data_IF_805275866741
#
_entry.id   IF_805275866741
#
_cell.length_a   1.000
_cell.length_b   1.000
_cell.length_c   1.000
_cell.angle_alpha   90.00
_cell.angle_beta   90.00
_cell.angle_gamma   90.00
#
_symmetry.space_group_name_H-M   'P 1'
#
loop_
_entity.id
_entity.type
_entity.pdbx_description
1 polymer ?
#
# COMPACT_ATOMS: atom_id res chain seq x y z
N UNK A 1 8.21 -8.91 -33.66
CA UNK A 1 6.78 -9.62 -34.06
C UNK A 1 6.19 -10.00 -32.80
N UNK A 2 5.80 -9.40 -31.62
CA UNK A 2 5.03 -9.59 -30.62
C UNK A 2 4.12 -10.68 -31.27
N UNK A 3 4.42 -11.47 -30.32
CA UNK A 3 2.85 -12.68 -30.70
C UNK A 3 1.39 -12.05 -29.80
N UNK A 4 0.53 -11.86 -30.26
CA UNK A 4 -0.73 -11.07 -29.89
C UNK A 4 -1.15 -12.26 -28.41
N UNK A 5 -0.92 -11.19 -27.60
CA UNK A 5 -1.41 -12.19 -26.26
C UNK A 5 -3.01 -12.62 -26.55
N UNK A 6 -3.59 -13.58 -26.02
CA UNK A 6 -4.61 -14.34 -26.41
C UNK A 6 -5.80 -13.23 -26.10
N UNK A 7 -6.95 -13.30 -26.56
CA UNK A 7 -7.84 -12.15 -26.30
C UNK A 7 -8.11 -12.77 -24.66
N UNK A 8 -7.87 -13.83 -24.52
CA UNK A 8 -8.32 -14.14 -22.94
C UNK A 8 -7.63 -13.91 -22.06
N UNK A 9 -6.29 -13.62 -22.61
CA UNK A 9 -5.52 -13.28 -21.56
C UNK A 9 -5.40 -11.73 -20.85
N UNK A 10 -5.83 -10.50 -22.12
CA UNK A 10 -5.82 -9.02 -21.43
C UNK A 10 -7.12 -9.30 -20.83
N UNK A 11 -8.34 -9.92 -21.34
CA UNK A 11 -9.95 -9.88 -20.40
C UNK A 11 -9.57 -10.79 -19.62
N UNK A 12 -8.66 -11.61 -19.07
CA UNK A 12 -8.09 -12.05 -16.98
C UNK A 12 -7.47 -10.91 -16.57
N UNK A 13 -6.38 -10.10 -17.19
CA UNK A 13 -5.85 -8.88 -16.79
C UNK A 13 -6.96 -8.01 -16.25
N UNK A 14 -7.97 -7.18 -17.25
CA UNK A 14 -8.51 -6.24 -16.80
C UNK A 14 -9.41 -6.86 -15.89
N UNK A 15 -9.66 -8.12 -15.55
CA UNK A 15 -11.02 -8.31 -14.54
C UNK A 15 -10.30 -8.31 -13.26
N UNK A 16 -9.05 -8.87 -13.39
CA UNK A 16 -7.73 -8.56 -12.51
C UNK A 16 -7.27 -7.47 -11.86
N UNK A 17 -6.98 -6.71 -12.50
CA UNK A 17 -7.07 -4.87 -12.28
C UNK A 17 -8.18 -4.79 -11.53
N UNK A 18 -9.25 -4.75 -12.09
CA UNK A 18 -10.50 -4.48 -11.38
C UNK A 18 -10.80 -5.15 -10.03
N UNK A 19 -10.65 -6.33 -9.93
CA UNK A 19 -10.68 -7.08 -8.19
C UNK A 19 -9.68 -6.26 -7.27
N UNK A 20 -8.71 -5.96 -8.32
CA UNK A 20 -7.14 -5.31 -7.11
C UNK A 20 -7.58 -3.92 -6.40
N UNK A 21 -8.88 -3.21 -7.49
CA UNK A 21 -8.35 -1.78 -7.27
C UNK A 21 -9.95 -1.90 -5.83
N UNK A 22 -10.66 -2.96 -6.50
CA UNK A 22 -11.92 -2.81 -5.77
C UNK A 22 -11.55 -3.34 -4.20
N UNK A 23 -10.88 -4.37 -4.19
CA UNK A 23 -9.97 -4.54 -2.48
C UNK A 23 -9.28 -3.35 -2.08
N UNK A 24 -8.45 -2.62 -2.93
CA UNK A 24 -8.02 -1.83 -2.49
C UNK A 24 -8.76 -0.86 -1.72
N UNK A 25 -9.72 -0.10 -2.76
CA UNK A 25 -11.36 0.39 -2.05
C UNK A 25 -11.34 -0.15 -0.71
N UNK A 26 -11.76 -0.98 -0.81
CA UNK A 26 -12.46 -1.59 0.32
C UNK A 26 -11.42 -1.51 1.88
N UNK A 27 -10.14 -2.11 1.59
CA UNK A 27 -9.00 -1.92 2.78
C UNK A 27 -8.78 -0.61 3.24
N UNK A 28 -9.35 0.45 2.28
CA UNK A 28 -9.02 1.79 2.67
C UNK A 28 -9.96 2.65 3.38
N UNK A 29 -11.33 1.84 3.26
CA UNK A 29 -12.95 2.23 4.52
C UNK A 29 -12.76 1.16 5.35
N UNK A 30 -11.91 0.09 5.14
CA UNK A 30 -12.00 -1.02 6.62
C UNK A 30 -10.60 -0.06 7.00
N UNK A 31 -9.45 0.44 7.03
CA UNK A 31 -8.67 1.46 7.72
C UNK A 31 -9.19 2.21 8.28
N UNK A 32 -9.74 3.36 8.08
CA UNK A 32 -10.38 4.10 8.43
C UNK A 32 -11.41 4.49 9.35
N UNK A 33 -12.29 3.46 9.12
CA UNK A 33 -13.33 3.23 9.96
C UNK A 33 -12.99 1.93 11.26
N UNK A 34 -11.90 1.57 11.46
CA UNK A 34 -11.40 0.39 12.22
C UNK A 34 -12.17 -0.97 12.18
N UNK A 35 -12.60 -0.95 10.77
CA UNK A 35 -13.80 -2.42 10.77
C UNK A 35 -12.69 -3.79 10.69
N UNK A 36 -13.30 -4.60 11.63
CA UNK A 36 -13.04 -6.18 10.99
C UNK A 36 -12.58 -6.67 10.03
N UNK A 37 -11.38 -7.31 9.97
CA UNK A 37 -10.63 -7.98 8.50
C UNK A 37 -12.01 -8.58 8.34
N UNK A 38 -13.10 -9.44 8.31
CA UNK A 38 -14.39 -9.85 8.24
C UNK A 38 -14.95 -9.30 6.76
N UNK A 39 -14.92 -7.79 7.23
CA UNK A 39 -15.40 -7.30 6.07
C UNK A 39 -14.77 -7.16 4.83
N UNK A 40 -13.89 -7.43 4.94
CA UNK A 40 -12.49 -7.25 3.34
C UNK A 40 -11.64 -8.76 2.75
N UNK A 41 -11.84 -9.81 4.13
CA UNK A 41 -11.30 -10.89 3.85
C UNK A 41 -11.73 -11.44 2.44
N UNK A 42 -12.98 -11.27 1.98
CA UNK A 42 -13.44 -11.64 1.04
C UNK A 42 -13.02 -11.00 -0.61
N UNK A 43 -12.48 -9.75 -0.28
CA UNK A 43 -12.23 -9.22 -1.40
C UNK A 43 -10.77 -9.36 -1.58
N UNK A 44 -9.95 -9.75 -0.41
CA UNK A 44 -7.95 -10.37 -0.37
C UNK A 44 -8.52 -11.67 -1.05
N UNK A 45 -9.33 -12.63 -0.13
CA UNK A 45 -9.03 -13.64 -1.12
C UNK A 45 -9.79 -14.19 -2.60
N UNK A 46 -10.29 -13.11 -2.90
CA UNK A 46 -10.58 -13.02 -4.79
C UNK A 46 -8.98 -12.82 -5.24
N UNK A 47 -8.62 -11.30 -4.85
CA UNK A 47 -7.45 -11.44 -5.43
C UNK A 47 -6.51 -12.64 -5.42
N UNK A 48 -5.85 -13.08 -4.13
CA UNK A 48 -5.15 -13.93 -4.60
C UNK A 48 -5.20 -15.45 -5.64
N UNK A 49 -6.81 -15.99 -5.01
CA UNK A 49 -6.98 -16.81 -5.78
C UNK A 49 -7.01 -16.60 -7.28
N UNK A 50 -7.72 -14.88 -7.66
CA UNK A 50 -7.64 -14.75 -8.88
C UNK A 50 -6.10 -14.49 -9.77
N UNK A 51 -5.34 -14.44 -8.76
CA UNK A 51 -3.95 -13.76 -9.10
C UNK A 51 -3.38 -15.88 -9.07
N UNK A 52 -3.53 -16.64 -8.51
CA UNK A 52 -3.21 -17.86 -8.44
C UNK A 52 -3.36 -18.85 -9.89
N UNK A 53 -5.00 -18.11 -10.16
CA UNK A 53 -5.87 -18.58 -11.14
C UNK A 53 -4.61 -18.24 -12.60
N UNK A 54 -4.43 -17.15 -12.83
CA UNK A 54 -3.80 -16.40 -13.87
C UNK A 54 -2.39 -17.11 -13.75
N UNK A 55 -1.73 -17.60 -13.13
CA UNK A 55 0.06 -18.20 -12.69
C UNK A 55 -0.50 -19.82 -13.62
N UNK A 56 -1.72 -20.42 -13.29
CA UNK A 56 -1.68 -21.53 -13.27
C UNK A 56 -1.90 -21.65 -14.75
N UNK A 57 -2.99 -20.82 -15.20
CA UNK A 57 -3.12 -20.39 -16.63
C UNK A 57 -2.36 -20.16 -17.90
N UNK A 58 -0.65 -20.19 -16.93
CA UNK A 58 -0.09 -19.83 -18.00
C UNK A 58 -0.58 -17.79 -18.59
N UNK A 59 -1.02 -17.13 -18.20
CA UNK A 59 -1.40 -15.94 -18.59
C UNK A 59 -0.24 -14.64 -18.09
N UNK A 60 0.09 -14.94 -16.77
CA UNK A 60 1.28 -14.39 -17.13
C UNK A 60 3.11 -14.84 -17.06
N UNK A 61 3.12 -15.02 -18.53
CA UNK A 61 4.17 -15.46 -19.39
C UNK A 61 5.41 -13.79 -19.53
N UNK A 62 4.82 -12.82 -19.17
CA UNK A 62 5.82 -11.75 -18.96
C UNK A 62 5.09 -11.49 -17.45
N UNK A 63 5.92 -10.14 -16.85
CA UNK A 63 5.80 -9.03 -15.98
C UNK A 63 4.54 -9.00 -16.66
N UNK A 64 3.78 -8.60 -15.23
CA UNK A 64 2.55 -7.52 -14.81
C UNK A 64 2.76 -6.54 -15.70
N UNK A 65 1.99 -5.94 -16.05
CA UNK A 65 1.96 -4.30 -16.64
C UNK A 65 2.12 -3.63 -15.55
N UNK A 66 3.71 -2.61 -15.30
CA UNK A 66 3.80 -2.27 -14.05
C UNK A 66 2.70 -1.29 -13.67
N UNK A 67 1.56 -0.43 -13.96
CA UNK A 67 0.35 -0.28 -13.18
C UNK A 67 -0.34 -0.97 -12.26
N UNK A 68 -0.26 -2.36 -12.45
CA UNK A 68 -0.90 -3.52 -12.01
C UNK A 68 -0.27 -4.16 -11.00
N UNK A 69 1.06 -4.20 -11.66
CA UNK A 69 2.18 -4.90 -10.10
C UNK A 69 2.45 -3.90 -9.22
N UNK A 70 2.30 -2.55 -9.46
CA UNK A 70 2.26 -1.79 -8.68
C UNK A 70 0.59 -1.27 -7.37
N UNK A 71 -0.09 -1.21 -8.23
CA UNK A 71 -1.82 -1.66 -7.35
C UNK A 71 -1.75 -3.02 -6.35
N UNK A 72 -0.69 -4.20 -7.10
CA UNK A 72 -0.65 -5.22 -6.47
C UNK A 72 -0.11 -4.86 -5.11
N UNK A 73 1.23 -4.30 -5.25
CA UNK A 73 1.79 -4.27 -3.82
C UNK A 73 1.82 -2.82 -2.85
N UNK A 74 0.34 -2.54 -3.53
CA UNK A 74 -0.42 -1.09 -2.44
C UNK A 74 -1.42 -2.15 -1.68
N UNK A 75 -2.07 -3.24 -2.97
CA UNK A 75 -2.64 -3.84 -1.80
C UNK A 75 -2.12 -4.87 -0.81
N UNK A 76 -1.00 -5.42 -1.11
CA UNK A 76 -0.86 -6.54 -0.05
C UNK A 76 0.10 -5.24 1.44
N UNK A 77 0.46 -4.10 0.97
CA UNK A 77 0.87 -3.65 1.94
C UNK A 77 0.02 -2.83 2.87
N UNK A 78 -1.58 -2.21 2.44
CA UNK A 78 -2.23 -1.77 2.88
C UNK A 78 -3.42 -3.47 3.64
N UNK A 79 -3.03 -4.41 2.91
CA UNK A 79 -3.67 -5.48 3.64
C UNK A 79 -2.58 -5.79 5.18
N UNK A 80 -1.80 -5.81 4.69
CA UNK A 80 -0.63 -6.34 5.95
C UNK A 80 -0.49 -5.01 7.05
N UNK A 81 -0.67 -3.85 6.98
CA UNK A 81 -0.78 -1.90 7.47
C UNK A 81 -2.38 -3.44 8.40
N UNK A 82 -3.47 -3.32 7.52
CA UNK A 82 -4.82 -3.39 8.01
C UNK A 82 -4.70 -4.80 9.06
N UNK A 83 -4.42 -5.85 8.72
CA UNK A 83 -4.04 -6.98 10.01
C UNK A 83 -3.26 -6.93 11.00
N UNK A 84 -2.30 -5.68 10.72
CA UNK A 84 -1.21 -5.40 11.90
C UNK A 84 -2.11 -4.73 13.27
N UNK A 85 -1.73 -5.81 14.29
CA UNK A 85 -1.89 -5.18 15.70
C UNK A 85 -0.88 -5.30 16.65
N UNK A 86 -0.87 -4.72 17.75
CA UNK A 86 0.53 -4.61 18.41
C UNK A 86 0.68 -5.82 18.80
N UNK A 87 1.98 -6.47 19.01
CA UNK A 87 2.13 -8.03 19.40
C UNK A 87 1.74 -8.54 20.86
N UNK A 88 0.52 -9.18 20.76
CA UNK A 88 0.37 -9.71 21.98
C UNK A 88 1.23 -11.03 22.35
N UNK A 89 1.63 -11.00 23.61
CA UNK A 89 2.57 -12.40 24.32
C UNK A 89 2.76 -13.44 23.66
N UNK A 90 1.75 -14.09 22.48
CA UNK A 90 1.15 -15.22 21.99
C UNK A 90 2.04 -15.89 20.58
N UNK A 91 1.77 -15.00 19.71
CA UNK A 91 2.32 -15.37 18.47
C UNK A 91 3.18 -14.60 17.19
N UNK A 92 4.52 -14.95 17.56
CA UNK A 92 5.61 -14.35 16.84
C UNK A 92 5.49 -14.98 15.51
N UNK A 93 5.51 -16.11 15.29
CA UNK A 93 5.99 -16.82 14.41
C UNK A 93 5.57 -16.26 12.66
N UNK A 94 4.44 -16.05 12.55
CA UNK A 94 3.32 -15.18 11.75
C UNK A 94 3.10 -14.13 11.70
N UNK A 95 3.89 -13.44 12.64
CA UNK A 95 3.66 -11.64 12.79
C UNK A 95 4.43 -10.66 12.02
N UNK A 96 3.76 -10.06 11.23
CA UNK A 96 4.81 -8.90 10.01
C UNK A 96 4.76 -7.66 11.18
N UNK A 97 6.45 -7.65 11.61
CA UNK A 97 6.29 -6.43 12.25
C UNK A 97 5.85 -5.19 11.59
N UNK A 98 5.48 -3.77 12.20
CA UNK A 98 5.08 -2.84 11.67
C UNK A 98 6.52 -1.96 10.84
N UNK A 99 7.69 -1.97 11.71
CA UNK A 99 8.96 -2.25 10.74
C UNK A 99 9.35 -2.56 10.33
N UNK A 100 9.39 -4.16 9.19
CA UNK A 100 8.80 -4.60 8.36
C UNK A 100 7.47 -3.90 7.39
N UNK A 101 6.89 -3.46 7.54
CA UNK A 101 5.65 -3.14 6.88
C UNK A 101 6.78 -1.77 6.40
N UNK A 102 6.92 -1.01 6.98
CA UNK A 102 7.54 0.80 6.91
C UNK A 102 8.64 0.33 5.87
N UNK A 103 9.50 -0.98 5.63
CA UNK A 103 10.66 -0.87 5.29
C UNK A 103 9.98 -1.32 3.69
N UNK A 104 8.87 -2.07 3.27
CA UNK A 104 8.26 -2.48 2.31
C UNK A 104 7.15 -1.38 1.57
N UNK A 105 7.06 -0.66 2.75
CA UNK A 105 6.22 0.74 2.03
C UNK A 105 7.52 2.11 1.55
N UNK A 106 8.46 1.70 2.03
CA UNK A 106 9.66 2.57 1.50
C UNK A 106 10.56 1.93 0.42
N UNK A 107 10.37 1.08 0.26
CA UNK A 107 10.87 -0.05 -1.06
C UNK A 107 10.07 0.57 -1.99
N UNK A 108 8.47 0.28 -1.53
CA UNK A 108 7.65 0.48 -2.57
C UNK A 108 7.77 2.48 -3.37
N UNK A 109 7.78 3.16 -2.62
CA UNK A 109 7.84 4.59 -2.66
C UNK A 109 9.07 4.99 -3.58
N UNK A 110 9.85 4.42 -2.88
CA UNK A 110 11.82 4.70 -4.23
C UNK A 110 11.12 3.84 -5.36
N UNK A 111 10.58 2.76 -5.47
CA UNK A 111 10.35 1.83 -7.00
C UNK A 111 9.59 2.68 -7.36
N UNK A 112 8.58 3.26 -7.22
CA UNK A 112 7.36 4.20 -7.90
C UNK A 112 7.80 5.88 -7.58
N UNK A 113 9.37 6.12 -7.73
CA UNK A 113 9.58 7.73 -7.10
C UNK A 113 9.20 8.89 -8.05
N UNK A 114 8.81 8.44 -9.55
CA UNK A 114 8.49 9.07 -10.53
C UNK A 114 6.90 9.78 -9.95
N UNK A 115 5.96 8.89 -9.39
CA UNK A 115 5.08 8.80 -9.46
C UNK A 115 4.59 9.14 -7.63
N UNK A 116 5.40 8.96 -6.92
CA UNK A 116 5.32 9.39 -5.17
C UNK A 116 5.97 11.08 -5.33
N UNK A 117 5.21 11.62 -4.41
CA UNK A 117 5.44 13.27 -4.09
C UNK A 117 7.29 12.95 -3.45
N UNK A 118 8.16 13.40 -3.42
CA UNK A 118 9.53 13.32 -2.58
C UNK A 118 9.84 13.56 -1.49
N UNK A 119 8.86 14.33 -0.40
CA UNK A 119 9.10 14.37 0.53
C UNK A 119 7.87 13.56 2.21
N UNK A 120 6.55 13.72 1.01
CA UNK A 120 5.46 12.70 1.87
C UNK A 120 5.60 11.68 2.36
N UNK A 121 6.02 10.61 1.80
CA UNK A 121 6.45 9.41 1.97
C UNK A 121 7.71 9.24 3.09
N UNK A 122 8.75 10.04 2.48
CA UNK A 122 9.62 10.14 4.22
C UNK A 122 9.33 10.49 5.39
N UNK A 123 8.01 10.66 5.09
CA UNK A 123 7.70 11.69 6.64
C UNK A 123 6.38 10.52 7.07
N UNK A 124 5.85 9.61 5.98
CA UNK A 124 4.71 8.56 6.47
C UNK A 124 5.60 7.39 7.48
N UNK A 125 7.05 7.28 6.60
CA UNK A 125 8.01 6.09 6.83
C UNK A 125 8.56 6.54 8.38
N UNK A 126 8.63 7.77 8.57
CA UNK A 126 9.13 8.34 9.69
C UNK A 126 8.19 8.04 11.03
N UNK A 127 6.71 8.49 10.25
CA UNK A 127 5.70 8.36 11.54
C UNK A 127 5.48 6.59 11.62
N UNK A 128 5.37 5.25 10.71
CA UNK A 128 5.33 4.18 10.95
C UNK A 128 6.62 3.63 11.62
N UNK A 129 7.98 4.74 11.56
CA UNK A 129 9.20 4.30 12.47
C UNK A 129 8.85 4.34 13.71
N UNK A 130 8.10 5.70 14.50
CA UNK A 130 7.94 5.84 15.88
C UNK A 130 6.95 4.57 16.08
N UNK A 131 5.64 4.83 15.44
CA UNK A 131 4.72 3.76 16.04
C UNK A 131 5.21 2.38 16.21
N UNK A 132 6.24 1.77 15.42
CA UNK A 132 7.40 0.65 15.09
C UNK A 132 7.91 0.69 16.47
N UNK A 133 8.62 2.56 16.80
CA UNK A 133 9.24 2.15 18.12
C UNK A 133 8.47 2.20 19.49
N UNK A 134 7.43 2.39 19.54
CA UNK A 134 6.53 2.58 20.81
C UNK A 134 6.06 1.07 20.81
N UNK A 135 6.11 -0.10 19.99
CA UNK A 135 5.13 -1.42 19.88
C UNK A 135 6.08 -2.56 20.18
N UNK A 136 7.45 -2.65 19.67
CA UNK A 136 8.14 -2.95 19.03
C UNK A 136 9.78 -3.41 19.18
N UNK A 137 10.08 -2.08 19.63
CA UNK A 137 11.28 -1.85 20.31
C UNK A 137 12.10 -3.59 21.14
N UNK A 138 11.24 -3.78 21.90
CA UNK A 138 11.98 -4.86 22.77
C UNK A 138 12.19 -6.09 22.06
N UNK A 139 10.75 -6.49 20.98
CA UNK A 139 10.49 -7.70 20.68
C UNK A 139 11.09 -8.03 19.08
N UNK A 140 11.20 -6.94 17.96
CA UNK A 140 11.49 -6.63 17.00
C UNK A 140 12.93 -5.82 16.80
N UNK A 141 13.65 -5.58 17.72
CA UNK A 141 14.39 -5.01 17.44
C UNK A 141 16.06 -4.86 16.19
N UNK A 142 15.76 -6.16 15.39
CA UNK A 142 16.62 -5.78 14.46
C UNK A 142 15.97 -5.59 12.98
N UNK A 143 15.13 -5.82 13.42
CA UNK A 143 13.51 -5.21 11.73
C UNK A 143 13.48 -3.94 12.09
N UNK A 144 13.18 -3.13 13.45
CA UNK A 144 13.62 -1.81 13.73
C UNK A 144 14.79 -1.25 12.97
N UNK A 145 16.07 -1.86 13.45
CA UNK A 145 17.23 -1.77 13.03
C UNK A 145 17.69 -1.30 11.57
N UNK A 146 16.73 -2.33 10.78
CA UNK A 146 16.77 -2.45 9.14
C UNK A 146 16.16 -1.20 9.14
N UNK A 147 14.34 -0.78 9.58
CA UNK A 147 13.64 0.34 8.68
C UNK A 147 15.07 1.81 9.33
N UNK A 148 16.05 1.48 10.59
CA UNK A 148 16.32 3.13 10.40
C UNK A 148 17.54 2.97 9.67
N UNK A 149 18.13 1.68 9.45
CA UNK A 149 19.21 1.84 8.66
C UNK A 149 18.97 1.69 6.82
N UNK A 150 17.53 2.08 6.41
CA UNK A 150 16.85 1.77 5.11
C UNK A 150 17.79 3.20 4.71
N UNK A 151 18.13 2.73 3.01
CA UNK A 151 18.71 3.73 2.23
C UNK A 151 18.10 3.36 0.97
N UNK A 152 17.80 4.36 0.28
CA UNK A 152 17.53 4.65 -1.11
C UNK A 152 19.00 4.42 -2.43
N UNK A 153 20.31 4.31 -1.48
CA UNK A 153 21.30 4.42 -2.38
C UNK A 153 21.35 5.75 -2.82
N UNK A 154 21.25 6.69 -2.90
CA UNK A 154 21.04 8.52 -3.69
C UNK A 154 21.34 8.87 -2.29
N UNK A 155 21.91 10.00 -2.31
CA UNK A 155 22.64 11.48 -1.12
C UNK A 155 21.30 12.04 -0.65
N UNK A 156 20.71 12.61 -1.98
CA UNK A 156 19.53 13.65 -1.66
C UNK A 156 18.71 13.18 -0.91
N UNK A 157 18.12 11.78 -1.62
CA UNK A 157 16.92 11.03 -0.69
C UNK A 157 17.07 10.33 0.55
N UNK A 158 18.58 9.89 0.85
CA UNK A 158 18.90 9.93 1.81
C UNK A 158 19.13 11.24 3.23
N UNK A 159 19.43 12.14 2.38
CA UNK A 159 19.26 13.55 3.34
C UNK A 159 17.88 13.77 3.63
N UNK A 160 17.00 13.12 2.45
CA UNK A 160 15.78 13.38 3.13
C UNK A 160 15.08 12.49 4.24
N UNK A 161 15.67 11.39 4.22
CA UNK A 161 15.34 10.33 4.90
C UNK A 161 15.65 10.41 6.27
N UNK A 162 16.61 11.19 6.75
CA UNK A 162 17.50 11.64 7.84
C UNK A 162 16.53 12.84 8.38
N UNK A 163 16.36 13.78 7.52
CA UNK A 163 15.82 14.75 8.05
C UNK A 163 14.26 14.22 8.16
N UNK A 164 13.37 13.65 7.91
CA UNK A 164 12.18 12.90 8.70
C UNK A 164 12.57 12.19 9.34
N UNK A 165 13.59 11.96 9.59
CA UNK A 165 13.42 11.00 10.65
C UNK A 165 13.71 12.13 12.03
N UNK A 166 15.04 12.35 12.07
CA UNK A 166 15.74 13.69 13.50
C UNK A 166 14.28 14.41 13.99
N UNK A 167 13.10 14.68 12.71
CA UNK A 167 12.47 15.40 13.09
C UNK A 167 11.20 14.65 14.02
N UNK A 168 11.08 13.97 13.67
CA UNK A 168 10.25 12.29 14.79
C UNK A 168 11.08 12.24 15.80
N UNK A 169 11.83 11.83 15.62
CA UNK A 169 13.08 11.53 16.57
C UNK A 169 13.34 12.85 18.16
N UNK A 170 13.38 14.16 17.74
CA UNK A 170 13.54 14.80 19.13
C UNK A 170 11.99 14.87 19.47
N UNK A 171 11.00 14.23 19.52
CA UNK A 171 10.06 13.87 20.40
C UNK A 171 9.79 12.51 21.27
N UNK A 172 11.00 11.96 20.72
CA UNK A 172 11.18 10.70 21.59
C UNK A 172 11.89 10.53 22.64
N UNK A 173 11.79 10.19 23.65
CA UNK A 173 12.94 9.78 24.67
C UNK A 173 14.09 9.11 24.58
N UNK A 174 15.41 9.10 25.30
CA UNK A 174 16.03 8.25 24.62
C UNK A 174 15.83 6.80 25.40
N UNK A 175 16.37 5.75 24.58
CA UNK A 175 17.74 6.41 24.05
C UNK A 175 17.00 6.22 22.51
N UNK A 176 16.08 6.64 21.68
CA UNK A 176 15.49 6.77 20.63
C UNK A 176 15.61 8.30 19.86
N UNK A 177 15.74 9.19 21.42
CA UNK A 177 15.46 10.53 21.05
C UNK A 177 16.04 11.59 22.21
N UNK A 178 15.98 13.02 21.62
CA UNK A 178 16.46 13.68 22.78
C UNK A 178 15.22 14.44 23.99
N UNK A 179 14.24 14.21 23.62
CA UNK A 179 13.41 14.50 24.32
C UNK A 179 13.01 14.43 25.50
N UNK A 180 12.78 15.33 26.80
CA UNK A 180 12.87 14.94 28.18
C UNK A 180 11.75 13.41 28.19
N UNK A 181 11.69 13.27 29.56
CA UNK A 181 10.57 12.20 29.93
C UNK A 181 9.42 13.01 29.39
N UNK A 182 8.73 11.52 28.46
CA UNK A 182 7.43 11.64 28.54
C UNK A 182 6.82 10.52 29.24
N UNK A 183 5.45 10.61 29.51
CA UNK A 183 4.89 9.00 29.87
C UNK A 183 4.56 8.50 28.22
N UNK A 184 3.90 6.70 28.08
CA UNK A 184 4.04 6.15 26.97
C UNK A 184 2.36 7.02 26.66
N UNK A 185 1.59 7.30 27.40
CA UNK A 185 0.00 7.66 27.04
C UNK A 185 0.35 9.03 26.44
N UNK A 186 1.37 9.85 26.60
CA UNK A 186 1.59 11.33 26.10
C UNK A 186 2.17 11.21 24.53
N UNK A 187 3.28 10.08 24.62
CA UNK A 187 3.35 9.60 23.42
C UNK A 187 2.61 9.34 22.34
N UNK A 188 1.53 8.50 22.71
CA UNK A 188 0.23 8.08 22.18
C UNK A 188 -0.42 9.48 21.80
N UNK A 189 -0.66 10.32 22.03
CA UNK A 189 -1.30 11.29 22.25
C UNK A 189 -0.60 12.38 20.95
N UNK A 190 0.52 11.69 21.29
CA UNK A 190 1.23 12.78 20.08
C UNK A 190 1.57 12.02 18.99
N UNK A 191 1.85 10.74 18.55
CA UNK A 191 1.49 10.17 17.92
C UNK A 191 0.30 9.09 18.17
N UNK A 192 -0.86 9.36 17.16
CA UNK A 192 -2.40 9.25 17.10
C UNK A 192 -2.05 7.87 16.04
N UNK A 193 -2.70 7.21 16.62
CA UNK A 193 -2.86 5.61 15.66
C UNK A 193 -3.53 5.83 14.55
N UNK A 194 -5.06 6.95 15.04
CA UNK A 194 -6.02 7.27 14.05
C UNK A 194 -5.17 8.29 12.71
N UNK A 195 -4.46 9.02 13.30
CA UNK A 195 -3.22 10.02 12.20
C UNK A 195 -2.50 9.16 11.38
N UNK A 196 -1.93 8.10 12.05
CA UNK A 196 -1.14 7.01 11.09
C UNK A 196 -2.08 6.66 10.03
N UNK A 197 -3.38 5.90 10.40
CA UNK A 197 -3.96 5.14 9.73
C UNK A 197 -4.67 6.20 8.48
N UNK A 198 -5.18 7.45 8.76
CA UNK A 198 -5.51 8.69 8.08
C UNK A 198 -4.28 8.91 7.08
N UNK A 199 -3.36 9.41 7.58
CA UNK A 199 -2.12 9.64 6.48
C UNK A 199 -2.02 8.07 6.09
N UNK A 200 -1.90 7.24 5.97
CA UNK A 200 -1.16 6.01 5.33
C UNK A 200 -2.59 5.59 4.08
N UNK A 201 -3.72 5.88 4.15
CA UNK A 201 -4.85 5.92 3.53
C UNK A 201 -4.77 6.70 2.49
N UNK A 202 -4.66 8.40 3.01
CA UNK A 202 -4.53 9.42 2.05
C UNK A 202 -3.25 9.49 1.25
N UNK A 203 -2.02 8.52 1.80
CA UNK A 203 -1.00 8.71 0.58
C UNK A 203 -1.13 8.06 -0.27
N UNK A 204 -1.87 6.70 -0.27
CA UNK A 204 -1.93 5.58 -1.33
C UNK A 204 -3.36 6.20 -2.35
N UNK A 205 -4.60 6.63 -1.67
CA UNK A 205 -5.47 7.22 -2.50
C UNK A 205 -4.61 8.20 -3.42
N UNK A 206 -3.70 8.78 -2.89
CA UNK A 206 -3.02 9.95 -4.05
C UNK A 206 -2.78 9.76 -4.89
N UNK A 207 -1.84 8.21 -4.79
CA UNK A 207 -0.66 7.27 -5.61
C UNK A 207 -1.74 6.67 -6.56
N UNK A 208 -2.66 6.01 -6.19
CA UNK A 208 -3.91 5.58 -6.82
C UNK A 208 -4.86 6.68 -7.86
N UNK A 209 -5.11 7.66 -7.13
CA UNK A 209 -5.44 8.66 -8.51
C UNK A 209 -4.39 9.17 -9.71
N UNK A 210 -2.91 8.72 -9.44
CA UNK A 210 -2.33 8.94 -10.44
C UNK A 210 -1.79 7.48 -11.09
N UNK A 211 -2.81 6.05 -10.66
CA UNK A 211 -2.42 5.21 -12.15
C UNK A 211 -4.27 4.82 -12.73
N UNK A 212 -3.45 4.33 -13.20
CA UNK A 212 -4.44 3.79 -14.80
C UNK A 212 -6.21 3.37 -13.96
N UNK A 213 -7.31 4.10 -14.48
CA UNK A 213 -8.93 3.44 -13.55
C UNK A 213 -8.66 2.30 -14.47
N UNK A 214 -9.00 0.83 -13.71
CA UNK A 214 -9.80 -0.19 -14.50
C UNK A 214 -10.67 0.09 -15.46
N UNK A 215 -10.10 -0.37 -16.75
CA UNK A 215 -11.36 -0.59 -17.86
C UNK A 215 -12.43 -0.76 -17.56
N UNK A 216 -12.93 -1.62 -16.94
CA UNK A 216 -14.47 -2.62 -15.76
C UNK A 216 -15.00 -1.53 -15.70
N UNK A 217 -14.15 -0.38 -14.53
CA UNK A 217 -14.47 0.08 -13.74
C UNK A 217 -15.20 1.52 -14.67
N UNK A 218 -14.40 2.24 -15.60
CA UNK A 218 -14.76 3.16 -16.84
C UNK A 218 -16.01 2.76 -17.36
N UNK A 219 -15.93 1.07 -17.80
CA UNK A 219 -17.13 1.27 -18.70
C UNK A 219 -18.33 1.00 -17.55
N UNK A 220 -18.42 0.71 -16.58
CA UNK A 220 -19.54 0.80 -14.90
C UNK A 220 -19.68 2.38 -15.18
N UNK A 221 -18.70 3.41 -15.44
CA UNK A 221 -19.25 4.44 -14.84
C UNK A 221 -19.71 5.25 -16.70
N UNK A 222 -19.79 4.43 -17.47
CA UNK A 222 -20.13 5.32 -18.81
C UNK A 222 -19.16 5.89 -20.11
N UNK A 223 -17.74 6.08 -19.29
CA UNK A 223 -16.81 6.91 -19.90
C UNK A 223 -15.26 5.62 -19.82
N UNK A 224 -15.16 5.30 -21.60
CA UNK A 224 -14.09 4.77 -21.33
C UNK A 224 -12.98 6.20 -21.58
N UNK A 225 -11.80 5.97 -21.13
CA UNK A 225 -10.58 6.86 -21.63
C UNK A 225 -10.58 7.06 -23.11
N UNK A 226 -10.11 8.09 -23.46
CA UNK A 226 -10.25 8.41 -25.28
C UNK A 226 -11.34 8.35 -25.86
N UNK A 227 -12.61 7.93 -25.29
CA UNK A 227 -13.64 8.09 -25.77
C UNK A 227 -14.29 9.18 -25.56
N UNK A 228 -15.69 9.47 -25.93
CA UNK A 228 -16.53 10.14 -25.56
C UNK A 228 -17.81 9.72 -24.98
N UNK A 229 -18.17 10.06 -24.15
CA UNK A 229 -19.91 9.28 -23.54
C UNK A 229 -20.30 8.65 -24.66
N UNK A 230 -20.78 9.58 -25.92
CA UNK A 230 -21.71 8.86 -26.70
C UNK A 230 -20.47 7.97 -27.87
N UNK A 231 -19.86 7.77 -28.08
CA UNK A 231 -18.60 7.02 -28.16
C UNK A 231 -18.64 5.20 -27.43
N UNK A 232 -18.27 5.79 -26.05
CA UNK A 232 -18.35 4.36 -25.31
C UNK A 232 -19.49 3.87 -25.05
N UNK A 233 -21.41 4.37 -25.57
CA UNK A 233 -22.56 4.33 -25.14
C UNK A 233 -22.71 3.01 -26.76
N UNK A 234 -22.06 3.55 -27.84
CA UNK A 234 -21.96 2.65 -29.10
C UNK A 234 -21.56 1.36 -29.21
N UNK A 235 -20.15 1.47 -28.07
CA UNK A 235 -19.08 0.27 -27.93
C UNK A 235 -20.25 -0.61 -26.66
N UNK A 236 -20.96 0.12 -25.61
CA UNK A 236 -21.61 -0.56 -25.17
C UNK A 236 -22.80 -1.16 -26.04
N UNK A 237 -23.86 -0.50 -26.24
CA UNK A 237 -24.51 -1.35 -27.54
C UNK A 237 -24.45 -2.51 -28.24
N UNK A 238 -22.89 -2.46 -28.81
CA UNK A 238 -22.43 -3.31 -29.92
C UNK A 238 -22.10 -4.38 -29.25
N UNK A 239 -21.55 -4.17 -28.09
CA UNK A 239 -20.94 -5.43 -26.91
C UNK A 239 -22.16 -6.42 -26.10
N UNK A 240 -23.40 -5.27 -26.03
CA UNK A 240 -24.23 -6.42 -25.02
C UNK A 240 -24.26 -6.04 -23.28
N UNK A 241 -23.23 -5.34 -22.90
CA UNK A 241 -22.98 -4.81 -21.90
C UNK A 241 -24.39 -3.48 -20.95
N UNK A 242 -25.16 -4.25 -20.63
CA UNK A 242 -26.30 -3.83 -19.74
C UNK A 242 -25.80 -3.21 -18.33
#
# INVERSE_FOLDING_TARGET
MEEPHSTQTTVDLMIFDYFVCMAISRIFVAIRQGLSIEHVQWFADMVELFHRLLIHRGALESPLPWDLELKLRIFDLASLFLHWEPPKDRELDLFTPLSDIAVDFMDLCHSAIDNVSNTRWFDLGAHLMVHAMLEEDVRFPDQLRRLYNWTANDLELDAHWEMSRASVLKHMPPPHGTAGPVSREGLHETFSMDFLQEHFVEFFEDLMEGLDVPVILQLECGQLEGLTREETQRIRDQCGVF
#
